data_IF_489178150966
#
_entry.id   IF_489178150966
#
_cell.length_a   1.000
_cell.length_b   1.000
_cell.length_c   1.000
_cell.angle_alpha   90.00
_cell.angle_beta   90.00
_cell.angle_gamma   90.00
#
_symmetry.space_group_name_H-M   'P 1'
#
loop_
_entity.id
_entity.type
_entity.pdbx_description
1 polymer ?
#
# COMPACT_ATOMS: atom_id res chain seq x y z
N UNK A 1 33.61 9.73 -21.35
CA UNK A 1 33.90 9.55 -20.10
C UNK A 1 35.57 8.86 -19.26
N UNK A 2 36.27 9.26 -18.96
CA UNK A 2 37.40 8.11 -18.55
C UNK A 2 36.54 8.22 -16.99
N UNK A 3 36.74 6.27 -16.56
CA UNK A 3 35.97 6.08 -15.39
C UNK A 3 36.36 6.55 -13.95
N UNK A 4 37.78 7.32 -14.46
CA UNK A 4 38.30 7.68 -12.93
C UNK A 4 37.78 9.18 -12.11
N UNK A 5 36.98 10.08 -13.68
CA UNK A 5 36.56 11.28 -12.77
C UNK A 5 35.02 11.22 -12.54
N UNK A 6 34.46 10.39 -12.62
CA UNK A 6 33.18 10.54 -12.41
C UNK A 6 32.44 10.89 -10.74
N UNK A 7 32.02 11.71 -10.85
CA UNK A 7 31.17 12.79 -9.46
C UNK A 7 30.43 11.13 -8.99
N UNK A 8 29.53 11.17 -7.83
CA UNK A 8 28.74 10.30 -6.98
C UNK A 8 27.58 10.84 -7.88
N UNK A 9 27.01 11.94 -7.19
CA UNK A 9 25.59 13.10 -7.79
C UNK A 9 25.56 12.51 -9.07
N UNK A 10 26.59 13.03 -10.47
CA UNK A 10 26.49 12.46 -12.18
C UNK A 10 25.98 10.96 -11.99
N UNK A 11 26.91 10.20 -11.56
CA UNK A 11 26.32 8.81 -11.39
C UNK A 11 25.26 8.01 -10.81
N UNK A 12 24.92 9.08 -9.80
CA UNK A 12 23.82 7.96 -9.33
C UNK A 12 22.26 8.46 -9.81
N UNK A 13 22.41 10.11 -10.74
CA UNK A 13 21.09 10.33 -11.62
C UNK A 13 21.55 9.54 -12.81
N UNK A 14 22.65 9.36 -13.59
CA UNK A 14 22.71 8.45 -14.77
C UNK A 14 22.51 6.89 -14.30
N UNK A 15 22.67 6.49 -13.20
CA UNK A 15 22.48 4.83 -12.85
C UNK A 15 20.76 5.28 -12.85
N UNK A 16 20.22 5.75 -11.91
CA UNK A 16 18.62 5.96 -11.53
C UNK A 16 17.86 5.91 -12.82
N UNK A 17 18.29 6.77 -13.81
CA UNK A 17 17.16 6.92 -15.34
C UNK A 17 17.68 5.86 -16.05
N UNK A 18 19.34 5.10 -16.59
CA UNK A 18 19.74 4.20 -17.55
C UNK A 18 19.45 2.91 -17.17
N UNK A 19 19.93 2.86 -15.78
CA UNK A 19 20.35 1.29 -15.09
C UNK A 19 19.04 0.95 -14.40
N UNK A 20 18.55 1.61 -13.07
CA UNK A 20 18.01 1.28 -11.98
C UNK A 20 16.25 1.34 -12.66
N UNK A 21 15.78 2.55 -13.16
CA UNK A 21 14.27 2.81 -13.71
C UNK A 21 13.78 1.73 -14.46
N UNK A 22 14.37 1.06 -15.31
CA UNK A 22 14.31 0.13 -16.78
C UNK A 22 14.11 -1.40 -15.64
N UNK A 23 14.55 -1.42 -14.78
CA UNK A 23 14.53 -2.64 -14.10
C UNK A 23 12.97 -3.41 -13.20
N UNK A 24 12.52 -1.77 -12.42
CA UNK A 24 11.81 -1.71 -11.56
C UNK A 24 10.37 -1.31 -11.97
N UNK A 25 9.25 -1.80 -11.24
CA UNK A 25 8.05 -1.44 -11.84
C UNK A 25 7.75 0.28 -10.90
N UNK A 26 6.84 0.92 -11.49
CA UNK A 26 6.59 2.33 -11.63
C UNK A 26 6.33 2.67 -10.17
N UNK A 27 5.81 1.67 -9.56
CA UNK A 27 5.61 2.32 -7.92
C UNK A 27 6.87 1.73 -6.92
N UNK A 28 7.61 1.22 -7.21
CA UNK A 28 9.15 0.96 -6.98
C UNK A 28 10.22 2.36 -7.28
N UNK A 29 10.07 2.95 -8.67
CA UNK A 29 10.43 4.01 -9.25
C UNK A 29 9.91 5.18 -8.25
N UNK A 30 8.97 5.31 -8.51
CA UNK A 30 8.59 6.54 -7.53
C UNK A 30 9.42 6.46 -6.17
N UNK A 31 9.83 5.20 -5.59
CA UNK A 31 9.61 5.59 -4.14
C UNK A 31 11.29 5.57 -4.45
N UNK A 32 12.04 5.07 -5.45
CA UNK A 32 13.65 5.23 -5.60
C UNK A 32 13.72 6.58 -5.71
N UNK A 33 12.58 7.65 -6.71
CA UNK A 33 12.93 8.73 -7.53
C UNK A 33 12.97 9.70 -6.03
N UNK A 34 12.01 9.80 -5.57
CA UNK A 34 12.12 10.60 -4.54
C UNK A 34 13.11 10.57 -3.28
N UNK A 35 13.27 9.22 -3.16
CA UNK A 35 14.26 8.74 -2.52
C UNK A 35 16.09 9.16 -2.79
N UNK A 36 16.43 9.44 -4.26
CA UNK A 36 17.22 10.06 -4.71
C UNK A 36 17.30 11.58 -4.38
N UNK A 37 16.38 12.16 -5.74
CA UNK A 37 16.47 13.31 -5.74
C UNK A 37 16.00 14.35 -4.24
N UNK A 38 15.14 13.68 -3.59
CA UNK A 38 14.76 14.59 -2.39
C UNK A 38 15.51 14.22 -1.00
N UNK A 39 15.87 12.82 -1.02
CA UNK A 39 16.58 12.70 0.17
C UNK A 39 18.13 12.73 0.24
N UNK A 40 18.67 11.73 -0.75
CA UNK A 40 20.07 11.98 -1.06
C UNK A 40 21.20 13.12 -1.54
N UNK A 41 20.38 12.95 -3.07
CA UNK A 41 21.04 14.73 -3.29
C UNK A 41 20.96 15.85 -3.10
N UNK A 42 19.95 16.36 -2.14
CA UNK A 42 20.19 17.21 -1.32
C UNK A 42 21.20 17.35 0.35
N UNK A 43 21.36 16.30 0.50
CA UNK A 43 21.77 15.99 1.28
C UNK A 43 23.59 15.68 1.52
N UNK A 44 23.93 15.92 0.19
CA UNK A 44 25.33 15.92 0.06
C UNK A 44 25.62 17.25 -0.09
N UNK A 45 26.72 17.12 0.75
CA UNK A 45 27.71 18.62 1.11
C UNK A 45 28.34 18.59 0.47
N UNK A 46 29.41 17.74 -0.26
CA UNK A 46 30.39 17.84 -1.20
C UNK A 46 29.85 16.48 -2.10
N UNK A 47 30.11 17.17 -3.25
CA UNK A 47 30.08 15.99 -4.09
C UNK A 47 31.46 15.63 -4.35
N UNK A 48 31.60 14.20 -4.44
CA UNK A 48 33.09 13.39 -4.73
C UNK A 48 33.11 12.99 -5.52
N UNK A 49 34.47 12.35 -6.68
CA UNK A 49 34.37 11.38 -6.99
C UNK A 49 34.15 10.18 -6.45
N UNK A 50 33.43 9.45 -7.55
CA UNK A 50 33.35 7.38 -7.13
C UNK A 50 34.84 7.13 -6.42
N UNK A 51 36.13 7.36 -6.92
CA UNK A 51 36.93 6.09 -6.47
C UNK A 51 37.05 6.93 -5.32
N UNK A 52 37.03 7.84 -4.69
CA UNK A 52 36.89 8.52 -3.38
C UNK A 52 36.00 8.39 -2.27
N UNK A 53 34.95 7.39 -2.83
CA UNK A 53 34.13 7.08 -1.92
C UNK A 53 34.87 6.52 -0.69
N UNK A 54 34.35 6.74 0.49
CA UNK A 54 34.36 5.93 1.60
C UNK A 54 33.05 5.31 2.55
N UNK A 55 33.61 4.55 3.61
CA UNK A 55 32.37 4.13 4.61
C UNK A 55 32.07 5.48 5.26
N UNK A 56 32.78 6.33 5.58
CA UNK A 56 32.88 7.68 6.52
C UNK A 56 31.94 8.89 5.71
N UNK A 57 32.21 8.92 4.33
CA UNK A 57 31.43 9.38 3.66
C UNK A 57 29.90 9.50 3.31
N UNK A 58 30.17 8.14 3.04
CA UNK A 58 28.51 7.21 3.16
C UNK A 58 27.66 7.57 4.52
N UNK A 59 28.61 7.27 5.59
CA UNK A 59 27.92 7.02 7.19
C UNK A 59 27.37 8.57 7.24
N UNK A 60 28.12 9.49 6.86
CA UNK A 60 28.01 11.32 7.04
C UNK A 60 26.71 11.54 6.03
N UNK A 61 26.36 10.87 5.12
CA UNK A 61 25.23 11.27 3.94
C UNK A 61 24.36 10.92 4.52
N UNK A 62 24.76 9.62 5.26
CA UNK A 62 22.72 8.59 5.05
C UNK A 62 22.42 8.94 6.71
N UNK A 63 23.50 9.72 7.65
CA UNK A 63 23.38 10.23 8.56
C UNK A 63 22.79 11.55 8.73
N UNK A 64 22.51 12.43 7.99
CA UNK A 64 22.05 13.87 7.47
C UNK A 64 20.62 13.59 6.60
N UNK A 65 20.89 12.16 6.00
CA UNK A 65 19.38 11.58 5.13
C UNK A 65 18.33 11.41 7.03
N UNK A 66 18.89 10.48 7.57
CA UNK A 66 18.09 10.37 8.60
C UNK A 66 17.58 11.36 9.66
N UNK A 67 18.67 12.19 9.49
CA UNK A 67 17.90 13.51 10.17
C UNK A 67 16.59 13.84 9.99
N UNK A 68 15.89 14.02 8.46
CA UNK A 68 14.92 14.16 7.71
C UNK A 68 14.08 13.01 8.60
N UNK A 69 13.99 12.43 9.06
CA UNK A 69 13.51 11.28 9.46
C UNK A 69 13.90 9.64 9.72
N UNK A 70 14.02 8.40 10.27
CA UNK A 70 14.28 7.43 10.27
C UNK A 70 14.43 6.56 9.77
N UNK A 71 13.20 6.75 9.11
CA UNK A 71 12.82 5.50 7.88
C UNK A 71 13.18 6.01 6.67
N UNK A 72 14.31 7.48 6.24
CA UNK A 72 14.44 7.95 5.13
C UNK A 72 15.83 7.83 5.44
N UNK A 73 16.48 7.34 6.29
CA UNK A 73 18.05 6.88 6.47
C UNK A 73 17.98 5.35 5.48
N UNK A 74 16.91 4.63 6.85
CA UNK A 74 16.90 3.34 5.81
C UNK A 74 16.89 2.92 4.42
N UNK A 75 15.60 3.94 4.01
CA UNK A 75 15.60 3.83 2.79
C UNK A 75 16.67 4.39 1.67
N UNK A 76 17.45 5.33 2.08
CA UNK A 76 18.38 6.13 1.58
C UNK A 76 19.60 4.88 1.40
N UNK A 77 19.65 3.91 2.22
CA UNK A 77 20.80 3.42 2.52
C UNK A 77 20.68 1.88 1.47
N UNK A 78 19.20 1.59 1.81
CA UNK A 78 18.39 0.60 0.97
C UNK A 78 18.84 1.08 -1.21
N UNK A 79 18.70 2.10 -0.84
CA UNK A 79 18.98 2.85 -2.57
C UNK A 79 20.54 2.65 -3.03
N UNK A 80 21.58 3.48 -2.46
CA UNK A 80 22.63 3.50 -2.08
C UNK A 80 23.58 1.94 -2.39
N UNK A 81 22.90 1.09 -1.67
CA UNK A 81 23.29 0.08 -1.35
C UNK A 81 23.21 -0.77 -2.75
N UNK A 82 22.36 -0.63 -3.41
CA UNK A 82 22.20 -0.96 -5.00
C UNK A 82 22.68 -0.09 -6.04
N UNK A 83 22.77 0.84 -5.95
CA UNK A 83 23.73 1.80 -6.74
C UNK A 83 25.15 1.53 -6.53
N UNK A 84 25.93 1.19 -5.43
CA UNK A 84 27.48 0.86 -5.22
C UNK A 84 27.65 -0.53 -5.62
N UNK A 85 26.35 -1.53 -5.71
CA UNK A 85 26.62 -3.00 -5.95
C UNK A 85 26.82 -2.48 -7.51
N UNK A 86 25.95 -2.86 -8.38
CA UNK A 86 26.02 -1.84 -9.68
C UNK A 86 27.62 -0.91 -9.84
N UNK A 87 27.92 -0.26 -9.16
CA UNK A 87 28.88 0.53 -9.31
C UNK A 87 30.43 0.06 -9.58
N UNK A 88 30.17 -0.76 -8.47
CA UNK A 88 31.48 -1.86 -8.15
C UNK A 88 31.61 -2.86 -8.84
N UNK A 89 30.44 -3.21 -9.60
CA UNK A 89 30.39 -4.49 -11.14
C UNK A 89 31.00 -3.79 -11.88
N UNK A 90 30.44 -2.73 -11.95
CA UNK A 90 30.81 -1.83 -13.46
C UNK A 90 32.34 -1.50 -13.40
N UNK A 91 33.31 -2.00 -12.19
CA UNK A 91 34.27 -1.48 -12.12
C UNK A 91 34.77 0.11 -12.33
N UNK A 92 33.93 0.53 -11.95
CA UNK A 92 34.09 2.43 -11.50
C UNK A 92 34.71 2.28 -10.02
N UNK A 93 34.96 1.80 -9.44
CA UNK A 93 35.37 1.52 -7.96
C UNK A 93 35.58 0.03 -7.73
N UNK A 94 36.84 -0.02 -7.08
CA UNK A 94 37.82 -1.18 -6.87
C UNK A 94 37.23 -2.29 -5.69
N UNK A 95 36.24 -1.42 -4.77
CA UNK A 95 35.66 -1.97 -3.50
C UNK A 95 34.44 -1.29 -3.25
N UNK A 96 33.26 -2.15 -2.47
CA UNK A 96 31.90 -1.66 -2.07
C UNK A 96 31.96 -1.42 -0.79
N UNK A 97 31.82 0.06 -0.54
CA UNK A 97 32.10 0.51 0.80
C UNK A 97 30.76 -0.04 1.84
N UNK A 98 29.76 0.22 1.00
CA UNK A 98 28.29 0.04 1.66
C UNK A 98 27.94 -0.65 2.60
N UNK A 99 28.47 -2.44 2.60
CA UNK A 99 28.35 -3.08 3.75
C UNK A 99 28.70 -3.24 5.38
N UNK A 100 30.10 -1.81 4.98
CA UNK A 100 30.48 -1.66 6.35
C UNK A 100 29.92 -0.13 7.04
N UNK A 101 28.67 0.16 6.27
CA UNK A 101 28.16 1.59 6.87
C UNK A 101 27.20 0.90 7.61
N UNK A 102 26.95 2.13 8.59
CA UNK A 102 26.14 1.30 10.28
C UNK A 102 24.70 1.56 9.79
N UNK A 103 24.12 0.38 10.17
CA UNK A 103 22.50 0.01 9.99
C UNK A 103 21.73 1.03 10.91
N UNK A 104 20.68 1.55 10.21
CA UNK A 104 19.31 2.45 11.02
C UNK A 104 18.42 1.02 11.38
N UNK A 105 18.36 1.80 12.79
CA UNK A 105 17.29 0.72 13.78
C UNK A 105 16.31 0.83 12.96
N UNK A 106 15.51 -0.67 12.78
CA UNK A 106 13.86 -0.41 12.25
C UNK A 106 12.79 -0.39 13.05
N UNK A 107 12.10 0.89 13.55
CA UNK A 107 11.76 0.26 14.69
C UNK A 107 9.90 -0.42 14.43
N UNK A 108 10.34 -1.39 15.19
CA UNK A 108 9.39 -2.80 15.09
C UNK A 108 7.76 -1.76 15.09
N UNK A 109 6.67 -2.24 13.86
CA UNK A 109 5.79 -1.47 13.99
C UNK A 109 4.47 -2.31 15.03
N UNK A 110 3.86 -1.10 15.75
CA UNK A 110 2.91 -1.47 16.53
C UNK A 110 1.80 -1.26 16.23
N UNK A 111 1.80 -3.18 15.77
CA UNK A 111 0.34 -3.33 15.53
C UNK A 111 -0.92 -2.26 16.41
N UNK A 112 -1.77 -2.04 16.30
CA UNK A 112 -2.95 -1.63 16.86
C UNK A 112 -3.94 -2.36 17.33
N UNK A 113 -4.37 -3.14 17.74
CA UNK A 113 -5.07 -4.46 17.40
C UNK A 113 -6.39 -3.63 18.40
N UNK A 114 -8.17 -3.21 18.56
CA UNK A 114 -8.65 -3.76 18.97
C UNK A 114 -9.24 -4.53 19.56
N UNK A 115 -9.56 -5.10 21.23
CA UNK A 115 -9.83 -5.52 22.05
C UNK A 115 -11.36 -6.05 21.80
N UNK A 116 -11.65 -6.87 22.10
CA UNK A 116 -13.75 -7.21 21.63
C UNK A 116 -14.32 -6.23 22.13
N UNK A 117 -14.70 -5.39 23.61
CA UNK A 117 -15.29 -4.29 23.14
C UNK A 117 -15.26 -2.91 22.58
N UNK A 118 -13.70 -2.75 21.80
CA UNK A 118 -13.43 -2.02 20.84
C UNK A 118 -14.40 -1.97 19.93
N UNK A 119 -13.86 -3.72 19.54
CA UNK A 119 -14.26 -3.98 17.74
C UNK A 119 -15.91 -3.87 17.77
N UNK A 120 -16.35 -4.14 18.81
CA UNK A 120 -17.87 -3.86 19.08
C UNK A 120 -18.18 -2.04 18.45
N UNK A 121 -18.13 -1.73 19.33
CA UNK A 121 -17.67 -0.23 19.32
C UNK A 121 -17.90 0.07 17.76
N UNK A 122 -16.30 -0.28 16.77
CA UNK A 122 -15.74 0.11 15.73
C UNK A 122 -17.00 -0.82 14.58
N UNK A 123 -17.64 -1.60 15.00
CA UNK A 123 -18.21 -2.44 13.93
C UNK A 123 -19.48 -1.81 13.87
N UNK A 124 -20.58 -1.51 14.94
CA UNK A 124 -21.96 -0.54 15.07
C UNK A 124 -21.50 0.62 14.91
N UNK A 125 -20.47 1.66 14.69
CA UNK A 125 -19.75 2.52 13.67
C UNK A 125 -19.65 2.56 12.36
N UNK A 126 -18.98 1.53 12.17
CA UNK A 126 -18.59 1.10 10.50
C UNK A 126 -19.85 0.83 9.96
N UNK A 127 -20.83 -0.10 10.41
CA UNK A 127 -22.54 -0.41 10.05
C UNK A 127 -23.23 0.82 9.45
N UNK A 128 -22.87 2.08 9.65
CA UNK A 128 -23.77 3.54 9.34
C UNK A 128 -22.75 4.12 8.36
N UNK A 129 -21.50 3.41 7.70
CA UNK A 129 -20.79 3.98 7.33
C UNK A 129 -20.60 3.59 5.75
N UNK A 130 -20.36 3.96 4.51
CA UNK A 130 -20.55 3.70 2.95
C UNK A 130 -19.60 2.58 2.79
N UNK A 131 -18.39 3.01 3.72
CA UNK A 131 -17.10 1.82 3.71
C UNK A 131 -17.29 0.83 4.26
N UNK A 132 -18.36 0.24 4.56
CA UNK A 132 -18.39 -0.58 5.53
C UNK A 132 -18.59 -2.06 4.64
N UNK A 133 -18.89 -2.56 3.83
CA UNK A 133 -18.38 -3.67 3.04
C UNK A 133 -16.98 -3.69 3.06
N UNK A 134 -16.22 -2.37 2.42
CA UNK A 134 -14.65 -3.10 2.14
C UNK A 134 -14.36 -3.20 3.75
N UNK A 135 -14.38 -2.52 5.04
CA UNK A 135 -14.30 -2.66 6.13
C UNK A 135 -14.03 -4.53 6.36
N UNK A 136 -15.66 -5.14 6.05
CA UNK A 136 -15.71 -6.09 6.32
C UNK A 136 -14.86 -7.40 5.88
N UNK A 137 -14.76 -7.06 4.70
CA UNK A 137 -13.63 -7.51 3.29
C UNK A 137 -12.45 -7.42 4.27
N UNK A 138 -12.06 -6.44 4.46
CA UNK A 138 -10.14 -6.53 5.36
C UNK A 138 -10.52 -7.10 6.66
N UNK A 139 -11.47 -7.02 7.33
CA UNK A 139 -11.54 -7.80 8.69
C UNK A 139 -11.63 -9.11 9.14
N UNK A 140 -12.77 -9.57 7.90
CA UNK A 140 -12.90 -11.11 8.07
C UNK A 140 -12.16 -12.07 6.53
N UNK A 141 -11.55 -11.24 5.78
CA UNK A 141 -11.00 -11.90 4.69
C UNK A 141 -9.82 -11.70 4.49
N UNK A 142 -9.20 -10.96 5.65
CA UNK A 142 -7.83 -10.30 5.71
C UNK A 142 -7.58 -9.86 4.02
N UNK A 143 -7.86 -8.96 3.33
CA UNK A 143 -7.57 -8.96 2.35
C UNK A 143 -6.80 -7.43 2.20
N UNK A 144 -5.90 -7.55 1.00
CA UNK A 144 -5.09 -6.08 0.98
C UNK A 144 -5.74 -5.03 0.22
N UNK A 145 -5.63 -3.97 1.07
CA UNK A 145 -6.45 -2.59 0.36
C UNK A 145 -6.58 -2.78 -1.66
N UNK A 146 -5.73 -3.45 -2.05
CA UNK A 146 -5.69 -3.36 -3.50
C UNK A 146 -6.27 -4.64 -4.25
N UNK A 147 -6.84 -5.39 -3.07
CA UNK A 147 -7.43 -6.35 -3.40
C UNK A 147 -8.69 -6.26 -3.13
N UNK A 148 -9.27 -6.00 -2.34
CA UNK A 148 -10.49 -5.42 -1.72
C UNK A 148 -11.12 -4.63 -3.02
N UNK A 149 -10.13 -3.46 -3.63
CA UNK A 149 -11.02 -2.83 -4.68
C UNK A 149 -11.00 -3.36 -6.15
N UNK A 150 -10.20 -4.38 -5.69
CA UNK A 150 -10.08 -5.51 -7.37
C UNK A 150 -11.19 -6.43 -7.33
N UNK A 151 -12.15 -6.43 -6.41
CA UNK A 151 -13.00 -7.10 -6.57
C UNK A 151 -14.04 -7.24 -7.54
N UNK A 152 -14.53 -8.30 -7.99
CA UNK A 152 -15.76 -8.17 -9.14
C UNK A 152 -16.64 -8.85 -8.67
N UNK A 153 -18.02 -8.41 -8.52
CA UNK A 153 -19.12 -9.56 -8.26
C UNK A 153 -18.94 -11.02 -8.98
N UNK A 154 -18.52 -11.48 -10.08
CA UNK A 154 -18.42 -12.96 -10.99
C UNK A 154 -16.94 -13.72 -9.68
N UNK A 155 -16.56 -12.68 -8.48
CA UNK A 155 -15.32 -13.47 -8.32
C UNK A 155 -15.76 -14.05 -6.94
N UNK A 156 -17.30 -13.52 -6.10
CA UNK A 156 -18.32 -13.93 -5.65
C UNK A 156 -18.69 -15.82 -5.92
N UNK A 157 -18.62 -16.31 -5.06
CA UNK A 157 -19.67 -18.02 -5.53
C UNK A 157 -20.34 -17.88 -3.91
N UNK A 158 -21.41 -17.72 -4.20
CA UNK A 158 -22.50 -16.83 -3.29
C UNK A 158 -23.75 -18.51 -2.69
N UNK A 159 -23.04 -19.83 -3.56
CA UNK A 159 -23.71 -20.88 -2.65
C UNK A 159 -22.52 -21.86 -1.65
N UNK A 160 -21.22 -21.74 -2.39
CA UNK A 160 -19.95 -22.16 -2.15
C UNK A 160 -19.60 -21.26 -0.85
N UNK A 161 -19.92 -20.25 -0.60
CA UNK A 161 -19.78 -18.78 0.36
C UNK A 161 -18.27 -18.89 -0.08
N UNK A 162 -17.99 -18.46 -1.14
CA UNK A 162 -16.26 -18.34 -1.50
C UNK A 162 -16.13 -17.00 -2.30
N UNK A 163 -15.49 -16.47 -1.84
CA UNK A 163 -14.44 -15.34 -2.96
C UNK A 163 -13.16 -15.95 -3.64
N UNK A 164 -12.59 -15.74 -4.41
CA UNK A 164 -11.60 -15.86 -5.42
C UNK A 164 -10.29 -14.44 -5.26
N UNK A 165 -9.42 -14.37 -5.12
CA UNK A 165 -8.88 -13.14 -5.56
C UNK A 165 -7.69 -13.55 -6.07
N UNK A 166 -7.93 -12.68 -8.26
CA UNK A 166 -7.24 -12.92 -8.42
C UNK A 166 -6.56 -11.46 -9.19
N UNK A 167 -7.20 -10.59 -8.84
CA UNK A 167 -6.65 -9.32 -9.23
C UNK A 167 -6.40 -8.07 -7.91
N UNK A 168 -5.44 -7.35 -8.33
CA UNK A 168 -5.44 -5.85 -7.22
C UNK A 168 -5.88 -4.58 -8.13
N UNK A 169 -6.31 -4.02 -7.76
CA UNK A 169 -5.91 -2.27 -7.69
C UNK A 169 -4.99 -1.80 -7.52
N UNK A 170 -4.37 -0.62 -8.19
CA UNK A 170 -2.56 -0.11 -8.00
C UNK A 170 -2.58 1.34 -8.27
N UNK A 171 -2.43 2.24 -7.45
CA UNK A 171 -2.19 3.70 -7.83
C UNK A 171 -0.95 3.73 -9.27
N UNK A 172 -1.07 4.06 -9.91
CA UNK A 172 -0.44 4.59 -10.80
C UNK A 172 -0.08 6.03 -11.18
N UNK A 173 1.26 6.41 -11.08
CA UNK A 173 1.37 7.87 -11.30
C UNK A 173 2.34 8.09 -11.89
N UNK A 174 1.68 8.72 -12.85
CA UNK A 174 2.92 9.61 -14.00
C UNK A 174 3.32 10.54 -13.43
N UNK A 175 4.97 10.55 -13.16
CA UNK A 175 5.80 11.53 -12.72
C UNK A 175 6.31 12.72 -14.28
N UNK A 176 6.64 13.90 -13.74
CA UNK A 176 7.41 14.62 -14.50
C UNK A 176 8.68 14.61 -14.60
N UNK A 177 9.21 14.21 -15.60
CA UNK A 177 10.70 14.04 -15.27
C UNK A 177 11.66 14.98 -14.08
N UNK A 178 12.26 14.74 -13.32
CA UNK A 178 13.24 15.32 -12.42
C UNK A 178 12.60 16.45 -11.44
N UNK A 179 11.06 16.57 -11.47
CA UNK A 179 10.68 18.00 -10.61
C UNK A 179 9.49 16.82 -9.77
N UNK A 180 9.66 15.61 -10.09
CA UNK A 180 8.34 14.56 -8.81
C UNK A 180 6.78 15.16 -8.58
N UNK A 181 6.55 16.49 -9.63
CA UNK A 181 5.24 16.55 -9.44
C UNK A 181 4.29 15.74 -10.33
N UNK A 182 3.42 14.89 -9.63
CA UNK A 182 2.48 14.18 -10.39
C UNK A 182 1.34 14.63 -11.07
N UNK A 183 1.70 14.46 -12.47
CA UNK A 183 1.39 15.12 -13.82
C UNK A 183 -0.13 14.14 -14.18
N UNK A 184 -0.18 12.71 -13.32
CA UNK A 184 -1.17 11.79 -13.94
C UNK A 184 -1.15 11.03 -12.44
N UNK A 185 -2.54 10.88 -12.45
CA UNK A 185 -2.98 9.58 -11.23
C UNK A 185 -4.12 9.49 -11.88
N UNK A 186 -3.70 7.51 -12.11
CA UNK A 186 -4.91 6.57 -12.44
C UNK A 186 -4.57 5.40 -11.96
N UNK A 187 -6.13 4.38 -11.29
CA UNK A 187 -5.99 3.59 -10.55
C UNK A 187 -5.94 2.48 -11.91
N UNK A 188 -5.12 1.77 -11.95
CA UNK A 188 -4.88 0.50 -12.75
C UNK A 188 -5.18 -1.27 -12.44
N UNK A 189 -5.64 -1.80 -13.12
CA UNK A 189 -5.82 -3.15 -12.43
C UNK A 189 -4.54 -3.84 -12.40
N UNK A 190 -3.82 -4.90 -11.74
CA UNK A 190 -3.17 -5.81 -12.51
C UNK A 190 -3.46 -7.03 -11.20
N UNK A 191 -2.38 -7.85 -12.08
CA UNK A 191 -2.17 -9.54 -11.45
C UNK A 191 -1.60 -9.29 -10.08
N UNK A 192 -2.10 -9.97 -9.31
CA UNK A 192 -1.31 -9.91 -8.00
C UNK A 192 0.50 -10.28 -8.09
N UNK A 193 0.97 -9.61 -7.33
CA UNK A 193 2.90 -9.83 -7.63
C UNK A 193 3.37 -11.54 -7.51
N UNK A 194 2.41 -12.19 -6.80
CA UNK A 194 3.31 -13.81 -7.17
C UNK A 194 1.69 -14.79 -6.73
N UNK A 195 2.63 -15.79 -7.78
CA UNK A 195 1.33 -16.68 -7.50
C UNK A 195 0.59 -17.47 -5.94
N UNK A 196 1.01 -17.13 -5.18
CA UNK A 196 0.88 -17.27 -3.55
C UNK A 196 -0.54 -16.58 -3.48
N UNK A 197 -0.32 -15.52 -4.12
CA UNK A 197 -1.62 -13.97 -3.85
C UNK A 197 -2.83 -14.52 -4.61
N UNK A 198 -3.37 -15.69 -5.42
CA UNK A 198 -3.96 -16.51 -5.99
C UNK A 198 -4.67 -17.47 -5.01
N UNK A 199 -6.07 -16.87 -4.50
CA UNK A 199 -6.31 -17.93 -3.78
C UNK A 199 -7.85 -17.72 -3.65
N UNK A 200 -8.32 -19.02 -3.43
CA UNK A 200 -9.83 -18.91 -2.91
C UNK A 200 -10.21 -19.02 -0.80
N UNK A 201 -11.00 -17.98 -0.58
CA UNK A 201 -11.45 -18.00 0.36
C UNK A 201 -12.70 -18.17 0.71
N UNK A 202 -12.91 -18.53 2.04
CA UNK A 202 -14.50 -18.82 2.73
C UNK A 202 -14.67 -17.40 3.29
N UNK A 203 -16.15 -16.99 2.45
CA UNK A 203 -16.81 -15.63 3.33
C UNK A 203 -18.07 -16.15 4.25
N UNK A 204 -17.83 -15.15 4.94
CA UNK A 204 -18.92 -14.90 6.63
C UNK A 204 -20.18 -14.95 5.46
N UNK A 205 -21.51 -14.93 6.38
CA UNK A 205 -22.44 -14.91 5.89
C UNK A 205 -22.88 -13.53 5.57
N UNK A 206 -22.36 -12.43 6.59
CA UNK A 206 -22.42 -11.35 6.87
C UNK A 206 -21.81 -10.39 5.81
N UNK A 207 -20.91 -11.18 5.31
CA UNK A 207 -19.84 -10.26 4.57
C UNK A 207 -20.64 -10.34 2.89
N UNK A 208 -21.34 -11.99 2.60
CA UNK A 208 -21.82 -12.00 1.47
C UNK A 208 -23.23 -11.10 1.74
N UNK A 209 -24.14 -10.94 2.48
CA UNK A 209 -24.80 -10.18 2.68
C UNK A 209 -24.95 -9.08 2.44
N UNK A 210 -23.89 -8.06 2.87
CA UNK A 210 -23.28 -6.78 1.96
C UNK A 210 -22.77 -6.64 0.94
N UNK A 211 -22.41 -7.96 0.23
CA UNK A 211 -21.80 -8.01 -1.40
C UNK A 211 -23.24 -7.83 -1.93
N UNK A 212 -24.19 -8.86 -1.73
CA UNK A 212 -25.69 -9.03 -2.34
C UNK A 212 -26.28 -7.53 -2.46
N UNK A 213 -26.19 -6.75 -1.17
CA UNK A 213 -26.79 -5.24 -0.91
C UNK A 213 -26.14 -4.52 -1.51
N UNK A 214 -24.87 -4.72 -1.76
CA UNK A 214 -24.05 -3.48 -2.54
C UNK A 214 -24.52 -3.70 -4.49
N UNK A 215 -24.83 -5.43 -4.66
CA UNK A 215 -25.30 -5.60 -6.02
C UNK A 215 -26.41 -4.56 -6.02
N UNK A 216 -27.54 -5.11 -5.80
CA UNK A 216 -28.47 -4.39 -5.07
C UNK A 216 -28.79 -2.31 -5.79
N UNK A 217 -27.59 -2.29 -4.55
CA UNK A 217 -27.55 -0.95 -4.86
C UNK A 217 -26.91 -0.05 -5.65
N UNK A 218 -26.37 -0.81 -6.96
CA UNK A 218 -25.24 -0.32 -8.20
C UNK A 218 -26.57 -0.90 -9.20
N UNK A 219 -27.29 -1.79 -9.49
CA UNK A 219 -28.45 -1.93 -10.07
C UNK A 219 -29.19 -0.92 -10.17
N UNK A 220 -29.37 -0.16 -8.91
CA UNK A 220 -30.74 1.35 -8.76
C UNK A 220 -29.60 2.10 -9.32
N UNK A 221 -28.30 2.28 -8.90
CA UNK A 221 -27.45 3.49 -9.77
C UNK A 221 -27.31 3.24 -11.27
N UNK A 222 -27.64 1.90 -11.78
CA UNK A 222 -27.36 1.38 -13.56
C UNK A 222 -28.31 2.29 -13.57
N UNK A 223 -29.43 2.30 -13.12
CA UNK A 223 -30.90 2.95 -14.03
C UNK A 223 -31.21 4.36 -13.46
N UNK A 224 -30.35 5.44 -12.33
CA UNK A 224 -30.79 6.63 -12.67
C UNK A 224 -30.14 7.53 -13.59
N UNK A 225 -31.06 8.05 -14.04
CA UNK A 225 -31.26 8.77 -15.22
C UNK A 225 -30.21 10.12 -14.91
N UNK A 226 -29.95 10.40 -13.19
CA UNK A 226 -28.78 11.39 -12.91
C UNK A 226 -27.82 10.98 -12.76
N UNK A 227 -27.25 9.64 -13.22
CA UNK A 227 -25.73 9.06 -13.26
C UNK A 227 -25.30 8.73 -14.29
N UNK A 228 -24.29 9.46 -14.99
CA UNK A 228 -23.31 8.32 -15.76
C UNK A 228 -22.99 7.37 -15.58
N UNK A 229 -23.15 6.44 -15.60
CA UNK A 229 -22.90 4.82 -14.82
C UNK A 229 -21.63 4.26 -15.41
N UNK A 230 -20.43 4.35 -15.50
CA UNK A 230 -19.03 3.79 -15.93
C UNK A 230 -19.48 1.69 -15.61
N UNK A 231 -19.58 1.17 -16.32
CA UNK A 231 -19.47 -0.21 -15.89
C UNK A 231 -18.40 -1.05 -15.79
N UNK A 232 -17.42 -0.62 -14.68
CA UNK A 232 -15.81 -1.76 -14.20
C UNK A 232 -16.11 -2.97 -13.89
N UNK A 233 -17.54 -2.96 -13.52
CA UNK A 233 -17.99 -4.41 -12.66
C UNK A 233 -16.88 -4.35 -11.49
N UNK A 234 -16.64 -3.40 -10.45
CA UNK A 234 -16.38 -3.43 -9.28
C UNK A 234 -17.21 -3.23 -8.28
N UNK A 235 -17.10 -4.41 -7.04
CA UNK A 235 -17.81 -4.70 -5.81
C UNK A 235 -17.80 -3.16 -5.17
N UNK A 236 -16.87 -2.66 -5.17
CA UNK A 236 -16.25 -1.44 -4.41
C UNK A 236 -15.69 -0.02 -5.04
N UNK A 237 -16.59 0.42 -5.61
CA UNK A 237 -16.50 1.64 -6.92
C UNK A 237 -17.24 2.83 -5.93
N UNK A 238 -17.07 3.57 -6.66
CA UNK A 238 -17.77 4.99 -6.56
C UNK A 238 -19.01 5.20 -6.92
N UNK A 239 -19.97 5.65 -7.12
CA UNK A 239 -21.45 6.10 -7.48
C UNK A 239 -21.85 5.71 -8.82
N UNK A 240 -21.13 6.60 -9.64
CA UNK A 240 -20.93 6.43 -10.87
C UNK A 240 -19.87 5.31 -11.59
N UNK A 241 -20.06 3.95 -10.76
CA UNK A 241 -19.30 2.88 -11.02
C UNK A 241 -17.79 2.98 -11.14
N UNK A 242 -17.01 4.00 -10.61
CA UNK A 242 -15.94 3.88 -11.12
C UNK A 242 -14.80 3.84 -9.57
N UNK A 243 -13.34 3.21 -10.02
CA UNK A 243 -13.00 2.52 -8.78
C UNK A 243 -12.51 3.78 -7.77
N UNK A 244 -13.01 3.59 -6.87
CA UNK A 244 -12.60 4.53 -5.49
C UNK A 244 -10.91 4.61 -5.44
N UNK A 245 -11.07 5.64 -4.85
CA UNK A 245 -9.59 6.19 -4.59
C UNK A 245 -8.88 5.39 -2.99
N UNK A 246 -7.78 4.68 -3.53
CA UNK A 246 -7.30 3.84 -2.52
C UNK A 246 -6.45 4.68 -0.94
N UNK A 247 -6.69 5.57 -1.02
CA UNK A 247 -6.80 6.83 -0.06
C UNK A 247 -7.26 6.70 0.88
N UNK A 248 -9.00 6.74 0.45
CA UNK A 248 -9.45 7.40 1.21
C UNK A 248 -10.24 6.76 2.03
N UNK A 249 -10.16 5.39 2.28
CA UNK A 249 -10.37 4.03 3.14
C UNK A 249 -9.49 4.93 4.65
N UNK A 250 -8.37 4.57 4.25
CA UNK A 250 -7.81 4.74 5.25
C UNK A 250 -8.22 5.93 6.12
N UNK A 251 -8.88 7.29 5.73
CA UNK A 251 -9.77 8.34 5.86
C UNK A 251 -10.82 8.47 6.85
N UNK A 252 -11.20 7.35 6.17
CA UNK A 252 -12.99 7.18 6.90
C UNK A 252 -12.28 6.04 8.39
N UNK A 253 -11.86 5.64 7.66
CA UNK A 253 -11.28 4.61 9.21
C UNK A 253 -10.50 5.48 10.02
N UNK A 254 -9.94 6.06 10.01
CA UNK A 254 -9.39 7.76 10.83
C UNK A 254 -10.60 8.34 11.50
N UNK A 255 -11.86 8.55 10.84
CA UNK A 255 -12.97 9.41 11.27
C UNK A 255 -13.66 8.37 11.85
N UNK A 256 -14.06 7.31 11.66
CA UNK A 256 -14.77 6.16 12.71
C UNK A 256 -14.19 6.19 14.17
N UNK A 257 -12.78 5.58 13.71
CA UNK A 257 -12.01 6.05 15.43
C UNK A 257 -11.53 7.04 16.02
N UNK A 258 -11.56 7.98 15.60
CA UNK A 258 -11.93 9.38 15.96
C UNK A 258 -12.99 9.89 16.65
N UNK A 259 -14.36 9.69 16.41
CA UNK A 259 -15.58 9.52 16.40
C UNK A 259 -16.00 9.06 17.61
N UNK A 260 -15.12 8.47 17.98
CA UNK A 260 -16.01 6.81 18.59
C UNK A 260 -14.51 6.55 19.92
N UNK A 261 -13.63 7.31 19.86
CA UNK A 261 -12.60 7.38 21.05
C UNK A 261 -11.97 6.16 20.74
N UNK A 262 -11.87 5.68 19.70
CA UNK A 262 -11.03 4.03 19.01
C UNK A 262 -9.32 4.37 18.68
N UNK A 263 -8.47 3.38 19.10
CA UNK A 263 -7.32 3.72 18.21
C UNK A 263 -6.98 3.89 16.97
N UNK A 264 -6.23 4.52 16.46
CA UNK A 264 -6.45 4.50 15.06
C UNK A 264 -6.04 3.26 14.23
N UNK A 265 -6.63 2.86 13.66
CA UNK A 265 -6.57 1.15 12.78
C UNK A 265 -6.21 2.11 10.96
N UNK A 266 -5.80 1.54 10.51
CA UNK A 266 -5.28 0.97 9.10
C UNK A 266 -5.69 0.19 8.70
N UNK A 267 -6.24 0.30 6.87
CA UNK A 267 -6.84 -1.31 5.96
C UNK A 267 -5.83 -2.39 6.36
N UNK A 268 -4.40 -1.85 6.58
CA UNK A 268 -3.74 -3.03 6.26
C UNK A 268 -3.65 -3.62 8.21
N UNK A 269 -3.67 -2.25 8.83
CA UNK A 269 -4.31 -3.30 10.68
C UNK A 269 -5.38 -3.92 10.67
N UNK A 270 -6.40 -3.65 10.11
CA UNK A 270 -7.62 -4.55 9.61
C UNK A 270 -7.18 -6.22 9.85
N UNK A 271 -6.09 -6.16 8.87
CA UNK A 271 -5.53 -7.91 8.56
C UNK A 271 -5.01 -8.61 9.86
N UNK A 272 -4.46 -7.93 10.54
CA UNK A 272 -3.70 -8.50 11.38
C UNK A 272 -4.89 -9.66 12.51
N UNK A 273 -3.93 -10.84 12.93
CA UNK A 273 -4.77 -11.58 13.46
C UNK A 273 -5.72 -12.23 14.72
N UNK A 274 -6.88 -10.61 14.82
CA UNK A 274 -7.79 -10.82 15.76
C UNK A 274 -8.88 -11.46 15.08
N UNK A 275 -8.66 -11.85 14.40
CA UNK A 275 -9.55 -12.54 13.13
C UNK A 275 -9.43 -14.07 12.60
N UNK A 276 -8.47 -14.92 12.94
CA UNK A 276 -8.25 -15.99 12.74
C UNK A 276 -9.58 -16.54 12.45
N UNK A 277 -9.51 -17.00 11.63
CA UNK A 277 -11.09 -17.76 11.45
C UNK A 277 -11.27 -18.87 12.26
N UNK A 278 -10.34 -19.51 13.46
CA UNK A 278 -10.24 -20.88 13.75
C UNK A 278 -10.87 -20.99 15.66
N UNK A 279 -10.94 -19.71 15.74
CA UNK A 279 -11.74 -19.61 16.90
C UNK A 279 -13.11 -19.62 16.72
N UNK A 280 -14.11 -20.58 17.61
CA UNK A 280 -15.35 -21.07 17.43
C UNK A 280 -15.92 -19.62 18.13
N UNK A 281 -15.34 -19.04 19.43
CA UNK A 281 -15.35 -17.74 20.07
C UNK A 281 -16.24 -16.42 19.18
N UNK A 282 -15.51 -16.47 17.65
CA UNK A 282 -15.69 -15.52 16.76
C UNK A 282 -17.14 -15.48 16.11
N UNK A 283 -17.06 -16.90 15.91
CA UNK A 283 -18.54 -17.48 15.34
C UNK A 283 -19.51 -17.13 15.80
N UNK A 284 -19.62 -17.55 17.17
CA UNK A 284 -21.16 -17.25 18.32
C UNK A 284 -20.84 -15.47 18.34
N UNK A 285 -19.85 -14.82 18.27
CA UNK A 285 -20.59 -13.26 18.73
C UNK A 285 -21.10 -12.83 17.51
N UNK A 286 -21.05 -13.39 15.57
CA UNK A 286 -21.94 -12.98 15.13
C UNK A 286 -23.49 -13.17 14.92
N UNK A 287 -23.28 -14.57 15.36
CA UNK A 287 -24.47 -15.22 15.28
C UNK A 287 -25.64 -14.39 16.66
N UNK A 288 -24.71 -14.26 17.18
CA UNK A 288 -25.54 -13.48 18.36
C UNK A 288 -25.48 -11.64 18.28
N UNK A 289 -24.73 -10.73 17.16
CA UNK A 289 -24.84 -9.56 17.11
C UNK A 289 -25.51 -9.34 15.53
N UNK A 290 -25.93 -10.09 15.09
CA UNK A 290 -25.84 -9.99 13.88
C UNK A 290 -27.19 -9.88 13.12
N UNK A 291 -28.13 -9.95 13.91
CA UNK A 291 -29.17 -9.30 13.35
C UNK A 291 -29.30 -7.83 13.26
N UNK A 292 -29.95 -7.48 11.92
CA UNK A 292 -30.19 -5.76 12.23
C UNK A 292 -31.61 -5.76 12.71
N UNK A 293 -31.56 -4.49 13.29
CA UNK A 293 -32.42 -4.02 13.92
C UNK A 293 -32.98 -3.33 12.49
N UNK A 294 -34.70 -3.32 12.10
CA UNK A 294 -35.16 -3.21 10.99
C UNK A 294 -34.84 -1.41 11.34
N UNK A 295 -34.06 -1.31 10.09
CA UNK A 295 -34.26 0.68 9.95
C UNK A 295 -36.13 0.70 9.26
N UNK A 296 -37.05 1.54 9.74
CA UNK A 296 -38.22 1.84 9.54
C UNK A 296 -37.72 2.41 7.46
#
# INVERSE_FOLDING_TARGET
MQKTDVMLGDYLEYWFENIFSPRIETTTRMVGAYTLYNLILPSMEADIKLKYISVEYLDALLERVAKICPSAGNKGRELLSIAMKDVAGDKFISYNPMPETKPYPRAKPKVRVLGKEKLKVFLEAASKNPWYLEILLGLFCGLRKGEIFGLKFQDFDFEKQTVRISRQLVGNLKLKEKEFTVTEYAVIERNPKTENSYRILRVQKVVMREVKRRQQLIELRKTDPGIEYKNFDYVCCQENGEPRSLTAMNQALTKICNRNGLPNITVHGLRHPYVKPTTKKFITFFEVFGQPHSCP
#
